data_IF_019249502096
#
_entry.id   IF_019249502096
#
_cell.length_a   1.000
_cell.length_b   1.000
_cell.length_c   1.000
_cell.angle_alpha   90.00
_cell.angle_beta   90.00
_cell.angle_gamma   90.00
#
_symmetry.space_group_name_H-M   'P 1'
#
loop_
_entity.id
_entity.type
_entity.pdbx_description
1 polymer ?
#
# COMPACT_ATOMS: atom_id res chain seq x y z
N UNK A 1 -9.28 18.11 3.66
CA UNK A 1 -10.36 18.47 4.17
C UNK A 1 -11.93 17.83 3.03
N UNK A 2 -12.93 17.81 4.29
CA UNK A 2 -14.27 17.97 3.35
C UNK A 2 -14.88 19.56 2.38
N UNK A 3 -14.86 18.72 1.16
CA UNK A 3 -15.12 20.35 0.75
C UNK A 3 -16.31 19.92 -0.35
N UNK A 4 -16.56 21.09 -1.43
CA UNK A 4 -17.27 20.65 -2.81
C UNK A 4 -17.08 19.61 -4.15
N UNK A 5 -17.63 18.45 -4.50
CA UNK A 5 -17.37 17.49 -4.97
C UNK A 5 -17.79 17.61 -6.40
N UNK A 6 -17.72 18.37 -6.98
CA UNK A 6 -18.80 19.15 -8.44
C UNK A 6 -19.85 18.91 -8.49
N UNK A 7 -20.04 17.44 -9.20
CA UNK A 7 -20.93 17.03 -9.84
C UNK A 7 -22.18 16.11 -9.00
N UNK A 8 -21.13 15.90 -7.94
CA UNK A 8 -22.04 14.90 -6.75
C UNK A 8 -22.37 16.07 -5.07
N UNK A 9 -21.56 17.58 -5.21
CA UNK A 9 -21.89 18.85 -4.58
C UNK A 9 -21.71 17.85 -3.16
N UNK A 10 -22.22 17.96 -2.23
CA UNK A 10 -21.81 18.10 -0.69
C UNK A 10 -22.08 16.39 -0.22
N UNK A 11 -22.64 15.73 -1.43
CA UNK A 11 -22.94 14.30 -0.90
C UNK A 11 -21.65 12.85 -0.66
N UNK A 12 -20.58 13.22 -1.26
CA UNK A 12 -19.14 12.77 -1.13
C UNK A 12 -18.19 13.36 -0.58
N UNK A 13 -17.55 12.68 0.48
CA UNK A 13 -16.47 13.82 1.49
C UNK A 13 -15.22 12.69 1.01
N UNK A 14 -14.28 13.24 0.58
CA UNK A 14 -13.09 12.28 0.06
C UNK A 14 -11.85 13.16 1.20
N UNK A 15 -12.00 14.20 1.76
CA UNK A 15 -11.22 14.76 2.52
C UNK A 15 -10.60 13.98 3.65
N UNK A 16 -9.85 13.88 4.53
CA UNK A 16 -8.87 13.47 5.73
C UNK A 16 -9.89 14.07 7.19
N UNK A 17 -10.27 15.22 6.59
CA UNK A 17 -10.88 15.84 7.81
C UNK A 17 -12.51 15.62 7.40
N UNK A 18 -13.30 15.58 8.72
CA UNK A 18 -14.81 16.02 8.61
C UNK A 18 -15.05 17.12 8.71
N UNK A 19 -15.65 18.04 8.13
CA UNK A 19 -16.59 19.40 7.92
C UNK A 19 -17.94 19.22 8.63
N UNK A 20 -18.10 19.93 9.90
CA UNK A 20 -19.84 20.22 10.52
C UNK A 20 -19.80 21.59 9.94
N UNK A 21 -20.91 21.38 8.54
CA UNK A 21 -21.56 22.84 7.72
C UNK A 21 -22.06 23.43 8.96
N UNK A 22 -22.90 23.06 10.13
CA UNK A 22 -23.99 23.51 10.79
C UNK A 22 -23.58 24.00 12.12
N UNK A 23 -22.37 23.08 12.43
CA UNK A 23 -21.26 23.97 13.12
C UNK A 23 -20.00 24.58 13.19
N UNK A 24 -20.61 25.92 12.93
CA UNK A 24 -19.39 26.56 12.46
C UNK A 24 -18.00 26.14 11.67
N UNK A 25 -18.07 25.59 10.52
CA UNK A 25 -17.26 24.98 9.99
C UNK A 25 -16.29 24.01 10.87
N UNK A 26 -16.66 23.95 11.79
CA UNK A 26 -16.03 22.49 12.86
C UNK A 26 -15.27 21.48 11.75
N UNK A 27 -14.05 21.58 12.58
CA UNK A 27 -13.14 20.46 11.55
C UNK A 27 -12.99 18.49 12.77
N UNK A 28 -13.13 18.15 12.30
CA UNK A 28 -13.16 16.63 13.05
C UNK A 28 -11.82 15.16 11.96
N UNK A 29 -10.95 14.78 12.83
CA UNK A 29 -10.04 13.97 12.41
C UNK A 29 -10.69 12.94 11.80
N UNK A 30 -10.91 12.51 10.68
CA UNK A 30 -11.00 10.95 10.52
C UNK A 30 -10.30 9.56 11.21
N UNK A 31 -10.19 8.61 10.87
CA UNK A 31 -9.96 7.57 10.84
C UNK A 31 -8.35 7.55 10.65
N UNK A 32 -9.19 7.64 8.81
CA UNK A 32 -8.05 8.02 7.84
C UNK A 32 -7.05 9.08 8.37
N UNK A 33 -6.82 10.04 9.22
CA UNK A 33 -5.63 10.65 9.91
C UNK A 33 -4.85 10.14 10.64
N UNK A 34 -5.26 9.42 11.42
CA UNK A 34 -4.57 8.49 12.71
C UNK A 34 -3.47 7.21 11.75
N UNK A 35 -4.28 6.59 10.64
CA UNK A 35 -3.67 5.63 9.98
C UNK A 35 -2.66 6.19 8.86
N UNK A 36 -3.04 7.58 8.45
CA UNK A 36 -2.25 8.12 7.55
C UNK A 36 -0.82 8.69 8.15
N UNK A 37 -1.21 9.25 9.28
CA UNK A 37 -0.21 9.87 10.39
C UNK A 37 1.04 9.02 10.59
N UNK A 38 0.30 7.70 11.05
CA UNK A 38 0.99 6.91 11.09
C UNK A 38 1.93 6.14 9.91
N UNK A 39 1.28 6.44 9.11
CA UNK A 39 1.99 5.69 7.60
C UNK A 39 2.93 6.50 7.19
N UNK A 40 3.17 8.03 7.56
CA UNK A 40 4.09 8.73 6.93
C UNK A 40 5.10 9.08 8.18
N UNK A 41 4.86 8.42 9.14
CA UNK A 41 6.20 8.41 10.46
C UNK A 41 7.09 7.44 10.00
N UNK A 42 7.91 7.84 9.58
CA UNK A 42 8.96 6.98 9.01
C UNK A 42 9.52 6.32 10.59
N UNK A 43 9.49 5.06 10.79
CA UNK A 43 9.88 4.94 11.48
C UNK A 43 11.51 4.76 11.30
N UNK A 44 12.59 5.37 12.32
CA UNK A 44 13.83 5.07 12.02
C UNK A 44 14.28 3.40 12.49
N UNK A 45 13.41 2.71 12.76
CA UNK A 45 13.65 1.60 13.10
C UNK A 45 12.38 0.37 12.11
N UNK A 46 11.56 0.95 11.12
CA UNK A 46 11.28 0.02 10.54
C UNK A 46 12.17 -1.32 9.72
N UNK A 47 11.91 -2.69 10.53
CA UNK A 47 12.45 -3.43 9.82
C UNK A 47 11.99 -3.79 8.45
N UNK A 48 12.39 -2.42 7.83
CA UNK A 48 12.31 -3.44 6.02
C UNK A 48 13.49 -3.92 6.12
N UNK A 49 13.46 -5.06 5.51
CA UNK A 49 14.75 -5.58 5.24
C UNK A 49 15.60 -5.34 4.09
N UNK A 50 16.88 -4.71 4.59
CA UNK A 50 17.51 -4.04 3.93
C UNK A 50 18.32 -5.37 2.81
N UNK A 51 18.16 -6.43 2.06
CA UNK A 51 18.31 -7.53 1.99
C UNK A 51 16.85 -7.72 1.39
N UNK A 52 17.35 -7.44 -0.33
CA UNK A 52 16.71 -8.77 -1.08
C UNK A 52 17.64 -9.88 -0.51
N UNK A 53 17.15 -10.76 -0.59
CA UNK A 53 18.45 -11.74 -0.91
C UNK A 53 19.03 -11.85 -1.90
N UNK A 54 20.17 -11.45 -1.71
CA UNK A 54 20.84 -11.32 -2.94
C UNK A 54 21.14 -13.10 -3.10
N UNK A 55 20.17 -13.54 -4.26
CA UNK A 55 21.01 -14.97 -4.93
C UNK A 55 22.00 -15.20 -5.49
N UNK A 56 22.56 -15.40 -4.17
CA UNK A 56 24.11 -15.85 -4.58
C UNK A 56 24.01 -16.88 -6.21
N UNK A 57 25.24 -16.34 -6.72
CA UNK A 57 25.19 -16.84 -8.21
C UNK A 57 25.02 -18.62 -8.30
N UNK A 58 25.36 -19.44 -7.06
CA UNK A 58 24.95 -20.95 -6.81
C UNK A 58 23.45 -21.13 -6.57
N UNK A 59 22.62 -20.11 -5.89
CA UNK A 59 21.34 -20.35 -5.95
C UNK A 59 20.66 -19.94 -7.24
N UNK A 60 21.35 -19.68 -8.36
CA UNK A 60 20.58 -18.92 -9.84
C UNK A 60 20.54 -20.04 -10.26
N UNK A 61 21.23 -20.78 -10.46
CA UNK A 61 21.86 -21.90 -10.96
C UNK A 61 20.98 -23.18 -10.54
N UNK A 62 20.45 -22.95 -9.67
CA UNK A 62 19.61 -24.47 -8.73
C UNK A 62 18.05 -23.81 -9.02
N UNK A 63 18.07 -22.53 -9.65
CA UNK A 63 16.32 -22.08 -9.93
C UNK A 63 16.09 -22.43 -11.35
N UNK A 64 17.75 -22.19 -11.76
CA UNK A 64 17.74 -22.03 -13.48
C UNK A 64 17.03 -23.76 -14.06
N UNK A 65 18.22 -24.86 -13.42
CA UNK A 65 18.13 -26.03 -13.39
C UNK A 65 16.56 -26.58 -12.80
N UNK A 66 16.04 -25.86 -11.70
CA UNK A 66 14.48 -26.23 -11.22
C UNK A 66 13.59 -26.38 -12.57
N UNK A 67 13.83 -25.01 -13.30
CA UNK A 67 12.71 -24.08 -13.95
C UNK A 67 12.82 -24.84 -15.78
N UNK A 68 13.91 -25.66 -16.07
CA UNK A 68 14.30 -26.17 -17.02
C UNK A 68 14.18 -27.86 -17.06
N UNK A 69 13.90 -27.89 -15.98
CA UNK A 69 13.54 -29.45 -15.51
C UNK A 69 12.04 -29.56 -15.83
N UNK A 70 11.07 -28.76 -14.77
CA UNK A 70 9.98 -28.07 -15.02
C UNK A 70 9.05 -28.56 -16.38
N UNK A 71 10.04 -27.38 -17.53
CA UNK A 71 9.73 -27.41 -18.77
C UNK A 71 9.89 -28.61 -19.51
N UNK A 72 10.44 -29.64 -19.16
CA UNK A 72 10.89 -30.77 -20.07
C UNK A 72 10.00 -32.00 -19.35
N UNK A 73 8.86 -31.73 -18.80
CA UNK A 73 7.93 -33.05 -18.14
C UNK A 73 7.26 -32.68 -18.97
N UNK A 74 6.40 -33.87 -19.76
CA UNK A 74 6.26 -34.20 -20.50
C UNK A 74 4.57 -34.01 -20.30
N UNK A 75 3.77 -33.42 -21.11
CA UNK A 75 2.20 -33.20 -20.62
C UNK A 75 1.47 -34.31 -20.61
N UNK A 76 1.56 -35.00 -19.82
CA UNK A 76 0.25 -35.94 -20.10
C UNK A 76 -0.37 -35.90 -20.34
N UNK A 77 -1.19 -36.33 -21.83
CA UNK A 77 -2.11 -36.24 -22.58
C UNK A 77 -3.78 -37.43 -21.95
#
# INVERSE_FOLDING_TARGET
MDNFEWGSGYAVRFGLYYVDYKNDLKRYPKKSVKWFKQFLRRDSHSPIPHTYPLITSNETSKIEDSLVRDAKRPRNA
#
